data_IF_444897628584
#
_entry.id   IF_444897628584
#
_cell.length_a   1.000
_cell.length_b   1.000
_cell.length_c   1.000
_cell.angle_alpha   90.00
_cell.angle_beta   90.00
_cell.angle_gamma   90.00
#
_symmetry.space_group_name_H-M   'P 1'
#
loop_
_entity.id
_entity.type
_entity.pdbx_description
1 polymer ?
#
# COMPACT_ATOMS: atom_id res chain seq x y z
N UNK A 1 1.13 -35.00 -14.49
CA UNK A 1 2.38 -34.68 -13.60
C UNK A 1 2.40 -33.24 -13.57
N UNK A 2 2.52 -32.89 -12.87
CA UNK A 2 2.75 -31.16 -12.85
C UNK A 2 4.89 -31.10 -13.49
N UNK A 3 5.35 -30.52 -14.12
CA UNK A 3 6.51 -30.01 -14.44
C UNK A 3 7.01 -28.98 -13.37
N UNK A 4 7.53 -29.51 -12.14
CA UNK A 4 8.28 -29.26 -11.18
C UNK A 4 9.00 -27.43 -11.67
N UNK A 5 10.03 -28.45 -12.66
CA UNK A 5 10.35 -27.08 -13.23
C UNK A 5 9.99 -25.44 -14.58
N UNK A 6 8.48 -25.77 -13.88
CA UNK A 6 7.75 -25.23 -15.13
C UNK A 6 6.57 -24.41 -13.87
N UNK A 7 6.55 -25.19 -12.82
CA UNK A 7 5.86 -24.22 -11.65
C UNK A 7 7.08 -23.28 -10.67
N UNK A 8 7.85 -24.06 -10.83
CA UNK A 8 9.41 -23.07 -9.99
C UNK A 8 9.37 -21.85 -10.98
N UNK A 9 9.72 -22.28 -12.79
CA UNK A 9 9.61 -20.79 -13.64
C UNK A 9 8.69 -19.99 -13.43
N UNK A 10 7.53 -20.47 -12.99
CA UNK A 10 6.29 -19.85 -12.54
C UNK A 10 6.61 -18.37 -11.52
N UNK A 11 6.64 -19.36 -10.50
CA UNK A 11 6.79 -18.68 -9.42
C UNK A 11 7.86 -17.84 -9.48
N UNK A 12 8.71 -17.90 -10.05
CA UNK A 12 9.87 -17.08 -9.73
C UNK A 12 9.76 -15.85 -10.84
N UNK A 13 8.78 -15.83 -12.13
CA UNK A 13 8.29 -15.08 -13.09
C UNK A 13 7.40 -14.37 -12.06
N UNK A 14 6.58 -14.31 -11.15
CA UNK A 14 5.59 -14.17 -10.24
C UNK A 14 6.31 -13.31 -9.12
N UNK A 15 7.30 -13.77 -8.54
CA UNK A 15 7.98 -13.04 -7.61
C UNK A 15 8.62 -11.91 -7.85
N UNK A 16 9.50 -12.16 -9.13
CA UNK A 16 10.37 -11.30 -9.46
C UNK A 16 9.36 -10.12 -10.34
N UNK A 17 7.85 -9.90 -10.68
CA UNK A 17 6.67 -9.32 -10.91
C UNK A 17 6.71 -8.04 -9.70
N UNK A 18 6.27 -9.22 -8.72
CA UNK A 18 6.23 -8.51 -6.83
C UNK A 18 7.85 -7.60 -6.63
N UNK A 19 8.57 -7.73 -7.03
CA UNK A 19 9.49 -7.00 -5.96
C UNK A 19 10.59 -6.38 -6.60
N UNK A 20 9.76 -5.98 -8.19
CA UNK A 20 10.19 -4.81 -9.15
C UNK A 20 9.94 -3.41 -8.59
N UNK A 21 10.55 -2.72 -7.85
CA UNK A 21 10.63 -1.47 -7.69
C UNK A 21 11.22 -0.37 -8.07
N UNK A 22 11.26 -0.36 -9.81
CA UNK A 22 11.47 0.69 -10.38
C UNK A 22 10.97 1.61 -11.30
N UNK A 23 9.30 0.88 -10.80
CA UNK A 23 8.26 2.30 -11.84
C UNK A 23 7.77 1.96 -12.65
N UNK A 24 8.34 0.90 -12.95
CA UNK A 24 7.58 0.28 -14.34
C UNK A 24 6.48 -0.39 -14.05
N UNK A 25 6.11 -1.18 -12.62
CA UNK A 25 4.64 -1.25 -12.26
C UNK A 25 3.16 -1.11 -13.26
N UNK A 26 3.44 0.45 -13.17
CA UNK A 26 2.30 0.38 -14.15
C UNK A 26 1.75 0.36 -15.62
N UNK A 27 3.14 -0.18 -16.46
CA UNK A 27 2.69 -1.58 -17.12
C UNK A 27 1.99 -2.38 -17.36
N UNK A 28 1.97 -3.15 -16.11
CA UNK A 28 1.32 -4.30 -15.73
C UNK A 28 -0.02 -3.97 -15.61
N UNK A 29 -0.40 -2.68 -15.30
CA UNK A 29 -2.15 -2.34 -15.47
C UNK A 29 -2.29 -1.35 -16.44
N UNK A 30 -2.06 -1.76 -17.74
CA UNK A 30 -2.25 -1.22 -18.90
C UNK A 30 -3.42 -1.07 -19.25
N UNK A 31 -4.45 -1.58 -18.81
CA UNK A 31 -5.77 -1.27 -19.48
C UNK A 31 -6.38 -0.66 -18.13
N UNK A 32 -5.84 -0.40 -17.12
CA UNK A 32 -6.31 0.73 -16.08
C UNK A 32 -5.70 2.00 -16.57
N UNK A 33 -4.33 1.63 -17.01
CA UNK A 33 -4.23 3.65 -17.94
C UNK A 33 -4.85 3.42 -18.75
N UNK A 34 -5.11 2.74 -19.63
CA UNK A 34 -6.37 3.09 -21.34
C UNK A 34 -7.54 3.20 -20.65
N UNK A 35 -7.86 3.06 -19.83
CA UNK A 35 -9.67 3.42 -19.14
C UNK A 35 -9.10 5.15 -19.20
N UNK A 36 -8.20 5.39 -18.07
CA UNK A 36 -7.86 6.49 -17.46
C UNK A 36 -7.24 7.39 -18.74
N UNK A 37 -6.90 7.04 -19.72
CA UNK A 37 -6.43 7.92 -20.85
C UNK A 37 -7.83 8.43 -21.56
N UNK A 38 -8.72 7.40 -21.59
CA UNK A 38 -10.24 7.04 -22.22
C UNK A 38 -11.10 8.46 -21.40
N UNK A 39 -10.56 9.02 -20.07
CA UNK A 39 -11.93 9.49 -19.43
C UNK A 39 -12.00 9.13 -18.53
N UNK A 40 -12.04 7.62 -18.29
CA UNK A 40 -12.96 6.57 -17.10
C UNK A 40 -12.20 7.20 -16.05
N UNK A 41 -13.15 7.22 -14.88
CA UNK A 41 -12.82 7.30 -13.52
C UNK A 41 -12.55 5.87 -13.00
N UNK A 42 -11.19 5.57 -12.61
CA UNK A 42 -10.30 4.30 -12.33
C UNK A 42 -9.67 4.61 -10.85
N UNK A 43 -9.49 3.74 -10.20
CA UNK A 43 -9.54 3.20 -8.74
C UNK A 43 -7.63 3.73 -8.89
N UNK A 44 -6.84 4.10 -8.07
CA UNK A 44 -5.21 3.95 -7.77
C UNK A 44 -4.92 2.22 -7.64
N UNK A 45 -3.50 2.45 -8.18
CA UNK A 45 -3.09 0.97 -8.02
C UNK A 45 -2.74 0.78 -6.41
N UNK A 46 -1.98 2.08 -6.15
CA UNK A 46 -1.06 2.63 -4.83
C UNK A 46 -2.15 3.54 -4.13
N UNK A 47 -1.66 3.14 -2.92
CA UNK A 47 -2.24 4.49 -1.64
C UNK A 47 -1.32 4.61 -0.55
N UNK A 48 -0.81 5.76 -0.56
CA UNK A 48 0.35 6.16 1.07
C UNK A 48 -0.68 6.47 1.48
N UNK A 49 -0.83 5.73 2.93
CA UNK A 49 -1.26 6.23 3.93
C UNK A 49 -0.89 6.36 5.24
N UNK A 50 -1.16 7.12 6.43
CA UNK A 50 -0.81 7.58 7.43
C UNK A 50 -1.63 6.86 8.47
N UNK A 51 -1.07 6.17 9.29
CA UNK A 51 -1.77 5.14 10.93
C UNK A 51 -1.72 6.57 11.73
N UNK A 52 -0.50 7.27 11.92
CA UNK A 52 -0.86 8.27 13.08
C UNK A 52 0.56 9.07 12.60
N UNK A 53 0.17 10.26 13.33
CA UNK A 53 0.98 11.57 13.01
C UNK A 53 2.64 11.43 13.90
N UNK A 54 2.02 10.34 15.41
CA UNK A 54 3.15 10.30 16.28
C UNK A 54 4.36 9.53 15.55
N UNK A 55 5.82 10.10 16.29
CA UNK A 55 6.54 9.09 16.01
C UNK A 55 7.78 9.32 16.84
N UNK A 56 8.65 8.23 17.53
CA UNK A 56 9.93 8.07 18.14
C UNK A 56 10.73 8.59 17.48
N UNK A 57 11.07 8.82 16.38
CA UNK A 57 13.03 9.16 15.66
C UNK A 57 13.10 10.99 15.51
N UNK A 58 13.88 11.26 16.17
CA UNK A 58 14.60 12.43 15.65
C UNK A 58 15.16 12.58 14.40
N UNK A 59 15.02 12.14 13.27
CA UNK A 59 15.71 12.40 11.95
C UNK A 59 15.62 13.74 11.21
N UNK A 60 16.91 14.24 11.50
CA UNK A 60 17.46 15.55 11.24
C UNK A 60 16.80 16.26 9.55
N UNK A 61 16.41 15.34 8.43
CA UNK A 61 15.75 15.54 7.39
C UNK A 61 14.52 15.41 7.46
N UNK A 62 13.80 15.23 8.53
CA UNK A 62 12.24 14.72 7.85
C UNK A 62 11.56 16.01 8.45
N UNK A 63 10.69 16.71 6.76
CA UNK A 63 10.15 17.10 6.85
C UNK A 63 8.43 17.59 7.71
N UNK A 64 8.51 16.41 8.16
CA UNK A 64 7.06 16.46 9.52
C UNK A 64 7.44 17.60 10.73
N UNK A 65 8.91 17.84 10.90
CA UNK A 65 9.34 18.63 12.17
C UNK A 65 8.65 20.43 11.49
N UNK A 66 8.91 20.49 10.38
CA UNK A 66 8.69 21.38 10.20
C UNK A 66 6.66 21.78 10.22
N UNK A 67 6.28 21.03 10.47
CA UNK A 67 4.47 20.70 10.55
C UNK A 67 3.88 20.84 11.87
N UNK A 68 2.87 21.45 12.07
CA UNK A 68 2.26 21.31 13.21
C UNK A 68 1.93 19.92 13.41
N UNK A 69 2.28 19.29 14.34
CA UNK A 69 1.67 17.81 14.49
C UNK A 69 0.88 17.44 16.01
N UNK A 70 -0.05 17.16 15.65
CA UNK A 70 -1.21 16.79 16.52
C UNK A 70 -1.12 15.62 17.34
N UNK A 71 -0.10 14.81 16.93
CA UNK A 71 0.03 13.44 17.33
C UNK A 71 -1.47 12.64 17.28
N UNK A 72 -2.16 12.86 16.14
CA UNK A 72 -3.70 12.16 15.75
C UNK A 72 -2.76 10.80 15.64
N UNK A 73 -3.95 9.92 16.30
CA UNK A 73 -4.44 8.33 15.41
C UNK A 73 -5.62 7.85 14.74
N UNK A 74 -5.19 6.99 13.39
CA UNK A 74 -6.75 6.90 12.92
C UNK A 74 -7.37 5.78 13.38
N UNK A 75 -8.64 5.92 13.65
CA UNK A 75 -9.42 5.11 14.21
C UNK A 75 -9.08 3.71 14.25
N UNK A 76 -9.49 2.30 14.18
CA UNK A 76 -9.85 1.29 13.81
C UNK A 76 -10.87 0.93 13.19
N UNK A 77 -11.98 1.39 13.22
CA UNK A 77 -13.04 1.36 12.71
C UNK A 77 -12.60 1.89 11.10
N UNK A 78 -12.63 2.90 11.22
CA UNK A 78 -12.15 4.07 10.09
C UNK A 78 -11.09 3.07 9.25
N UNK A 79 -10.04 2.75 9.72
CA UNK A 79 -9.02 2.12 8.71
C UNK A 79 -9.83 0.86 7.91
N UNK A 80 -10.98 -0.24 8.72
CA UNK A 80 -10.88 -1.63 8.32
C UNK A 80 -12.20 -1.28 7.39
N UNK A 81 -12.69 -0.49 7.37
CA UNK A 81 -13.80 -0.06 6.27
C UNK A 81 -13.26 1.05 5.02
N UNK A 82 -12.03 1.44 5.18
CA UNK A 82 -10.93 2.21 4.25
C UNK A 82 -10.45 0.80 3.96
N UNK A 83 -9.87 0.01 4.08
CA UNK A 83 -9.01 -1.40 3.67
C UNK A 83 -9.99 -2.03 2.92
N UNK A 84 -11.38 -2.27 3.25
CA UNK A 84 -12.77 -3.35 2.69
C UNK A 84 -12.99 -2.42 1.19
N UNK A 85 -13.36 -0.92 1.98
CA UNK A 85 -13.40 0.37 0.13
C UNK A 85 -12.50 -0.17 -0.89
N UNK A 86 -11.09 0.19 -0.40
CA UNK A 86 -10.00 -0.40 -1.24
C UNK A 86 -9.93 -1.63 -1.86
N UNK A 87 -10.10 -2.70 -1.18
CA UNK A 87 -9.92 -4.03 -1.76
C UNK A 87 -11.53 -4.22 -3.20
N UNK A 88 -12.44 -3.53 -2.87
CA UNK A 88 -13.76 -3.08 -3.67
C UNK A 88 -13.54 -2.91 -5.19
N UNK A 89 -12.56 -1.43 -4.44
CA UNK A 89 -12.16 -0.62 -5.76
C UNK A 89 -10.86 -1.22 -6.48
N UNK A 90 -10.20 -2.22 -6.21
CA UNK A 90 -9.03 -3.10 -6.96
C UNK A 90 -7.99 -1.99 -6.64
N UNK A 91 -7.48 -1.19 -5.38
CA UNK A 91 -6.34 -1.42 -5.16
C UNK A 91 -5.28 -1.99 -4.89
N UNK A 92 -4.12 -2.60 -5.39
CA UNK A 92 -3.25 -3.74 -4.80
C UNK A 92 -2.22 -3.30 -4.12
N UNK A 93 -1.97 -2.32 -3.18
CA UNK A 93 -1.18 -2.01 -2.27
C UNK A 93 -1.54 -0.69 -1.78
N UNK A 94 -1.15 -0.78 0.09
CA UNK A 94 -1.12 0.30 0.25
C UNK A 94 -0.04 0.68 0.77
N UNK A 95 0.76 1.55 0.64
CA UNK A 95 2.22 1.99 1.49
C UNK A 95 2.36 2.90 2.57
N UNK A 96 2.69 2.35 3.90
CA UNK A 96 2.42 2.72 5.10
C UNK A 96 3.21 4.14 5.53
N UNK A 97 3.74 5.00 4.72
CA UNK A 97 4.55 6.03 4.77
C UNK A 97 3.32 7.13 5.30
N UNK A 98 4.07 8.00 6.44
CA UNK A 98 3.67 9.29 7.07
C UNK A 98 4.50 10.15 7.92
N UNK A 99 3.83 11.14 8.41
CA UNK A 99 4.80 12.05 9.08
C UNK A 99 5.15 11.49 10.15
N UNK A 100 4.58 10.50 10.58
CA UNK A 100 4.92 9.99 12.09
C UNK A 100 5.41 8.57 11.32
N UNK A 101 5.66 7.80 12.58
CA UNK A 101 6.48 6.00 12.53
C UNK A 101 5.07 5.15 12.68
N UNK A 102 4.45 4.72 11.48
CA UNK A 102 3.20 3.90 11.48
C UNK A 102 3.95 2.50 12.64
N UNK A 103 4.72 1.96 12.51
CA UNK A 103 4.95 1.01 13.78
C UNK A 103 4.40 1.04 14.84
N UNK A 104 4.51 2.75 15.52
CA UNK A 104 4.00 2.76 17.10
C UNK A 104 2.75 3.09 16.78
N UNK A 105 1.68 2.88 15.62
CA UNK A 105 0.52 3.43 16.00
C UNK A 105 -0.14 1.91 16.81
N UNK A 106 -1.50 2.10 17.11
CA UNK A 106 -1.88 0.87 18.00
C UNK A 106 -2.95 0.22 17.30
N UNK A 107 -3.12 0.37 16.25
CA UNK A 107 -3.54 -0.27 14.70
C UNK A 107 -2.85 -0.72 13.81
N UNK A 108 -1.35 -0.66 13.93
CA UNK A 108 -0.50 -0.92 12.99
C UNK A 108 -0.84 -2.57 12.76
N UNK A 109 -0.34 -3.29 13.06
CA UNK A 109 -0.61 -5.31 13.43
C UNK A 109 -2.06 -5.48 12.56
N UNK A 110 -3.47 -4.48 13.03
CA UNK A 110 -4.32 -5.27 13.23
C UNK A 110 -4.57 -4.42 11.24
N UNK A 111 -3.91 -3.42 11.32
CA UNK A 111 -4.37 -2.65 9.17
C UNK A 111 -3.23 -3.55 8.27
N UNK A 112 -2.18 -4.41 9.34
CA UNK A 112 -1.76 -5.16 8.15
C UNK A 112 -1.92 -6.16 7.96
N UNK A 113 -2.88 -7.15 9.09
CA UNK A 113 -3.12 -8.39 9.20
C UNK A 113 -4.18 -8.35 8.43
N UNK A 114 -4.93 -7.12 8.25
CA UNK A 114 -6.75 -7.08 7.53
C UNK A 114 -6.55 -6.79 6.05
N UNK A 115 -5.57 -6.04 6.18
CA UNK A 115 -4.94 -5.52 4.39
C UNK A 115 -4.57 -7.27 3.93
N UNK A 116 -4.01 -7.72 4.62
CA UNK A 116 -3.17 -9.16 3.89
C UNK A 116 -4.38 -10.34 3.77
N UNK A 117 -5.48 -10.24 4.61
CA UNK A 117 -6.91 -10.92 4.41
C UNK A 117 -7.52 -10.55 3.40
N UNK A 118 -7.40 -9.24 3.06
CA UNK A 118 -8.28 -8.60 1.74
C UNK A 118 -7.69 -8.89 0.48
N UNK A 119 -6.40 -9.04 -0.04
CA UNK A 119 -5.45 -9.49 -0.85
C UNK A 119 -4.97 -8.36 -1.43
#
# INVERSE_FOLDING_TARGET
MYNINEMIKHLNEELTKTLILDGTKIQWYADRVKKWENGEKIAPVTIDMALTRSCNYGCHFCYAMLQENDRSVINQKVIYDFLEDCADIGVKGISLVSDGESTISPVFVDTVTRGSELG
#
